data_IF_506189473633
#
_entry.id   IF_506189473633
#
_cell.length_a   1.000
_cell.length_b   1.000
_cell.length_c   1.000
_cell.angle_alpha   90.00
_cell.angle_beta   90.00
_cell.angle_gamma   90.00
#
_symmetry.space_group_name_H-M   'P 1'
#
loop_
_entity.id
_entity.type
_entity.pdbx_description
1 polymer ?
#
# COMPACT_ATOMS: atom_id res chain seq x y z
N UNK A 1 -4.10 1.31 16.57
CA UNK A 1 -3.09 0.17 16.10
C UNK A 1 -4.05 1.27 14.53
N UNK A 2 -2.37 1.92 13.91
CA UNK A 2 -2.32 2.69 12.60
C UNK A 2 -1.94 1.68 11.18
N UNK A 3 -3.01 1.65 10.31
CA UNK A 3 -2.73 0.72 9.12
C UNK A 3 -2.49 1.62 8.01
N UNK A 4 -1.74 1.22 7.37
CA UNK A 4 -1.21 2.05 6.33
C UNK A 4 -1.72 1.15 5.10
N UNK A 5 -2.02 1.73 4.22
CA UNK A 5 -2.75 1.12 3.24
C UNK A 5 -2.18 1.63 1.84
N UNK A 6 -1.05 1.41 0.96
CA UNK A 6 -0.27 1.53 -0.42
C UNK A 6 -1.55 1.56 -1.64
N UNK A 7 -1.57 3.01 -2.07
CA UNK A 7 -1.83 3.08 -3.49
C UNK A 7 -1.20 3.57 -4.56
N UNK A 8 -1.11 2.76 -5.23
CA UNK A 8 -0.61 2.66 -6.93
C UNK A 8 -1.36 3.71 -7.74
N UNK A 9 -0.82 4.07 -9.12
CA UNK A 9 -1.45 4.32 -10.22
C UNK A 9 -2.11 2.95 -10.67
N UNK A 10 -3.22 2.81 -10.75
CA UNK A 10 -4.27 1.92 -10.77
C UNK A 10 -4.18 0.86 -9.80
N UNK A 11 -4.32 0.72 -8.77
CA UNK A 11 -4.33 0.30 -7.89
C UNK A 11 -6.12 0.62 -7.59
N UNK A 12 -7.11 -0.28 -7.53
CA UNK A 12 -8.75 -0.47 -7.25
C UNK A 12 -9.14 -0.49 -6.25
N UNK A 13 -8.55 -1.09 -5.24
CA UNK A 13 -8.95 -2.14 -3.98
C UNK A 13 -8.44 -1.69 -2.62
N UNK A 14 -8.18 0.02 -2.87
CA UNK A 14 -7.46 1.04 -1.51
C UNK A 14 -8.22 1.64 -1.07
N UNK A 15 -9.73 2.02 -1.56
CA UNK A 15 -10.55 2.49 -0.54
C UNK A 15 -11.16 1.26 0.05
N UNK A 16 -11.49 -0.11 -0.29
CA UNK A 16 -12.45 -1.45 0.38
C UNK A 16 -11.39 -1.71 1.18
N UNK A 17 -9.58 -1.58 1.26
CA UNK A 17 -9.14 -2.08 1.88
C UNK A 17 -9.12 -0.97 3.34
N UNK A 18 -8.95 0.57 3.28
CA UNK A 18 -9.37 1.32 3.75
C UNK A 18 -10.50 1.32 5.09
N UNK A 19 -11.50 0.80 4.03
CA UNK A 19 -12.55 0.50 4.77
C UNK A 19 -13.11 -0.80 5.72
N UNK A 20 -12.14 -1.89 5.26
CA UNK A 20 -11.90 -2.65 5.89
C UNK A 20 -11.23 -2.98 7.58
N UNK A 21 -10.32 -1.96 7.41
CA UNK A 21 -9.53 -1.19 8.28
C UNK A 21 -10.43 -0.51 9.58
N UNK A 22 -11.22 0.57 9.11
CA UNK A 22 -12.00 1.07 10.00
C UNK A 22 -12.92 0.04 10.19
N UNK A 23 -13.50 -0.72 9.88
CA UNK A 23 -14.58 -1.96 10.23
C UNK A 23 -13.76 -2.45 11.08
N UNK A 24 -12.41 -2.78 11.41
CA UNK A 24 -11.91 -3.73 12.33
C UNK A 24 -11.51 -2.99 13.59
N UNK A 25 -11.80 -1.82 14.20
CA UNK A 25 -11.55 -0.88 14.86
C UNK A 25 -10.31 0.01 14.97
N UNK A 26 -8.96 -0.40 13.57
CA UNK A 26 -8.34 0.67 12.98
C UNK A 26 -8.44 2.04 12.13
N UNK A 27 -7.29 2.18 12.31
CA UNK A 27 -7.24 3.79 11.91
C UNK A 27 -6.18 3.51 10.24
N UNK A 28 -7.26 3.69 9.53
CA UNK A 28 -6.46 3.80 7.83
C UNK A 28 -6.02 5.10 7.83
N UNK A 29 -4.45 4.33 7.49
CA UNK A 29 -3.22 5.77 6.79
C UNK A 29 -3.18 5.33 5.77
N UNK A 30 -3.19 6.66 4.47
CA UNK A 30 -3.02 6.34 2.97
C UNK A 30 -1.65 6.73 2.76
N UNK A 31 -1.35 5.89 2.62
CA UNK A 31 0.53 5.53 1.74
C UNK A 31 0.28 5.96 0.29
N UNK A 32 1.42 7.05 -0.13
CA UNK A 32 1.59 7.07 -1.84
C UNK A 32 2.49 6.44 -1.99
N UNK A 33 2.65 5.65 -3.53
CA UNK A 33 3.49 4.66 -3.64
C UNK A 33 5.49 5.56 -3.90
N UNK A 34 4.69 6.71 -3.72
CA UNK A 34 6.31 7.55 -4.67
C UNK A 34 7.01 8.20 -3.05
N UNK A 35 6.25 8.35 -1.89
CA UNK A 35 6.33 8.65 -0.53
C UNK A 35 7.96 7.37 -0.21
N UNK A 36 8.71 7.73 0.84
CA UNK A 36 10.02 7.22 1.17
C UNK A 36 9.50 6.78 2.96
N UNK A 37 8.76 7.47 3.22
CA UNK A 37 8.41 6.76 4.75
C UNK A 37 7.04 6.50 4.93
N UNK A 38 7.00 5.74 5.95
CA UNK A 38 5.68 5.08 6.56
C UNK A 38 4.60 5.41 7.19
N UNK A 39 4.72 6.51 7.38
CA UNK A 39 4.33 7.86 8.62
C UNK A 39 3.94 6.91 9.36
N UNK A 40 4.75 6.10 10.21
CA UNK A 40 4.34 5.50 11.56
C UNK A 40 3.50 4.65 12.11
N UNK A 41 2.95 3.94 10.98
CA UNK A 41 2.11 2.65 10.98
C UNK A 41 2.42 1.33 11.80
N UNK A 42 1.57 0.68 12.20
CA UNK A 42 2.08 -0.65 12.79
C UNK A 42 1.84 -1.88 11.66
N UNK A 43 1.46 -1.66 10.82
CA UNK A 43 1.34 -2.70 9.93
C UNK A 43 0.72 -1.93 8.73
N UNK A 44 1.13 -2.94 7.29
CA UNK A 44 0.59 -2.25 5.84
C UNK A 44 -0.06 -3.26 5.29
N UNK A 45 -0.95 -2.68 4.35
CA UNK A 45 -1.49 -3.82 3.34
C UNK A 45 -1.19 -3.15 2.03
N UNK A 46 -0.72 -3.67 1.17
CA UNK A 46 -1.03 -3.84 -0.02
C UNK A 46 -2.01 -4.71 -0.23
N UNK A 47 -3.02 -3.36 -1.25
CA UNK A 47 -4.48 -3.51 -1.70
C UNK A 47 -4.35 -4.35 -3.16
N UNK A 48 -5.13 -4.61 -3.62
CA UNK A 48 -5.56 -5.53 -5.05
C UNK A 48 -5.81 -3.99 -6.21
N UNK A 49 -6.11 -4.77 -6.96
CA UNK A 49 -6.32 -4.35 -8.24
C UNK A 49 -5.06 -4.41 -9.65
N UNK A 50 -4.67 -3.63 -10.42
CA UNK A 50 -4.17 -3.68 -11.88
C UNK A 50 -3.07 -2.56 -11.39
N UNK A 51 -1.92 -2.21 -10.78
CA UNK A 51 -1.12 -1.91 -10.35
C UNK A 51 -0.55 -1.13 -11.93
N UNK A 52 -0.44 -0.07 -12.48
CA UNK A 52 0.00 0.62 -13.68
C UNK A 52 -0.68 -0.41 -14.69
N UNK A 53 -2.15 -0.99 -14.70
CA UNK A 53 -2.28 -1.72 -15.76
C UNK A 53 -1.69 -2.88 -16.06
N UNK A 54 -0.90 -3.75 -14.86
CA UNK A 54 -0.33 -5.25 -15.20
C UNK A 54 0.55 -5.04 -16.41
N UNK A 55 1.22 -3.71 -16.94
CA UNK A 55 1.52 -3.63 -17.97
C UNK A 55 3.30 -4.30 -18.43
N UNK A 56 4.19 -4.79 -17.61
CA UNK A 56 4.68 -5.46 -17.53
C UNK A 56 4.60 -7.20 -17.29
N UNK A 57 4.38 -7.55 -16.12
CA UNK A 57 3.64 -8.47 -14.92
C UNK A 57 2.72 -7.89 -14.15
N UNK A 58 1.55 -8.75 -13.30
CA UNK A 58 1.19 -8.30 -12.08
C UNK A 58 2.52 -7.65 -10.99
N UNK A 59 1.83 -6.39 -10.73
CA UNK A 59 3.03 -5.55 -10.02
C UNK A 59 4.27 -5.80 -10.02
N UNK A 60 4.78 -5.78 -10.96
CA UNK A 60 6.70 -5.70 -11.40
C UNK A 60 7.02 -4.53 -11.63
N UNK A 61 6.39 -3.15 -11.93
CA UNK A 61 6.39 -1.79 -11.89
C UNK A 61 6.38 -1.54 -10.87
N UNK A 62 5.26 -1.83 -9.93
CA UNK A 62 4.85 -1.62 -8.12
C UNK A 62 5.57 -2.24 -7.72
N UNK A 63 6.39 -3.15 -7.99
CA UNK A 63 7.45 -3.32 -6.45
C UNK A 63 8.54 -2.52 -6.83
N UNK A 64 8.94 -1.87 -7.91
CA UNK A 64 10.15 -0.84 -7.93
C UNK A 64 9.93 0.43 -7.61
N UNK A 65 8.78 0.64 -6.62
CA UNK A 65 8.07 1.80 -6.15
C UNK A 65 9.12 2.46 -5.02
N UNK A 66 8.99 3.64 -5.04
CA UNK A 66 10.19 4.20 -3.70
C UNK A 66 9.67 3.24 -1.76
N UNK A 67 8.36 3.62 -2.09
CA UNK A 67 7.93 2.87 -0.38
C UNK A 67 7.90 1.79 -0.23
N UNK A 68 8.02 1.06 -1.55
CA UNK A 68 7.92 -0.28 -1.63
C UNK A 68 9.95 -0.95 -1.01
N UNK A 69 10.87 -0.12 -0.87
CA UNK A 69 12.40 -0.55 -0.63
C UNK A 69 11.66 -0.26 1.01
N UNK A 70 11.35 1.26 1.36
CA UNK A 70 10.93 0.60 2.78
C UNK A 70 10.05 -0.22 3.45
N UNK A 71 9.46 -0.62 2.80
CA UNK A 71 8.21 -1.95 3.05
C UNK A 71 9.01 -3.12 2.92
N UNK A 72 10.16 -3.39 2.54
CA UNK A 72 11.04 -4.76 2.19
C UNK A 72 11.69 -4.28 3.43
N UNK A 73 12.64 -3.33 3.58
CA UNK A 73 13.29 -2.76 4.78
C UNK A 73 13.00 -3.07 5.82
N UNK A 74 11.77 -2.85 6.23
CA UNK A 74 10.40 -2.76 7.65
C UNK A 74 10.11 -4.73 8.02
N UNK A 75 10.32 -5.27 6.55
CA UNK A 75 9.87 -6.89 6.89
C UNK A 75 10.54 -8.17 7.04
N UNK A 76 11.80 -7.38 7.00
CA UNK A 76 12.61 -8.24 7.04
C UNK A 76 13.40 -7.95 8.67
#
# INVERSE_FOLDING_TARGET
MRIGVVTFPGTLDDRDAKRAVRLAGAEPVSLWHADTALQNVDAVVLPGGFSFGDYLRCGAIAAQAPIMKTIIDAAN
#
